data_IF_223973939291
#
_entry.id   IF_223973939291
#
_cell.length_a   1.000
_cell.length_b   1.000
_cell.length_c   1.000
_cell.angle_alpha   90.00
_cell.angle_beta   90.00
_cell.angle_gamma   90.00
#
_symmetry.space_group_name_H-M   'P 1'
#
loop_
_entity.id
_entity.type
_entity.pdbx_description
1 polymer ?
#
# COMPACT_ATOMS: atom_id res chain seq x y z
N UNK A 1 7.13 12.17 68.40
CA UNK A 1 7.59 12.48 66.44
C UNK A 1 9.12 11.82 66.06
N UNK A 2 8.91 10.78 65.29
CA UNK A 2 10.47 10.54 64.76
C UNK A 2 10.72 11.22 63.33
N UNK A 3 11.94 11.36 62.87
CA UNK A 3 12.58 12.19 62.21
C UNK A 3 12.49 11.33 60.52
N UNK A 4 11.64 12.58 59.51
CA UNK A 4 12.09 11.70 58.18
C UNK A 4 13.31 11.72 57.72
N UNK A 5 13.87 10.51 57.41
CA UNK A 5 14.90 10.44 56.34
C UNK A 5 14.81 10.61 55.43
N UNK A 6 15.52 11.95 54.57
CA UNK A 6 15.54 12.17 52.89
C UNK A 6 15.91 10.81 52.43
N UNK A 7 15.72 10.58 51.42
CA UNK A 7 16.00 9.46 50.31
C UNK A 7 16.97 10.23 49.08
N UNK A 8 18.37 10.16 49.29
CA UNK A 8 19.30 10.64 48.54
C UNK A 8 18.82 9.67 47.35
N UNK A 9 18.75 10.78 46.10
CA UNK A 9 18.89 9.97 45.00
C UNK A 9 20.22 10.03 44.73
N UNK A 10 20.43 8.87 44.06
CA UNK A 10 21.60 8.44 43.33
C UNK A 10 22.17 8.90 41.73
N UNK A 11 22.13 10.33 41.29
CA UNK A 11 22.46 9.87 39.75
C UNK A 11 23.65 9.54 39.79
N UNK A 12 23.55 8.12 39.04
CA UNK A 12 24.23 7.16 38.27
C UNK A 12 24.42 7.70 36.75
N UNK A 13 25.71 8.16 37.07
CA UNK A 13 26.25 8.45 35.84
C UNK A 13 26.27 7.14 34.73
N UNK A 14 26.09 7.76 33.90
CA UNK A 14 25.82 6.39 32.38
C UNK A 14 27.91 6.00 32.47
N UNK A 15 27.91 4.36 32.20
CA UNK A 15 28.91 3.85 32.35
C UNK A 15 29.35 4.20 31.30
N UNK A 16 30.83 4.12 31.08
CA UNK A 16 31.93 4.07 29.76
C UNK A 16 31.50 3.29 28.59
N UNK A 17 31.00 2.05 28.97
CA UNK A 17 30.19 1.37 28.05
C UNK A 17 29.16 1.36 26.87
N UNK A 18 27.96 2.44 27.82
CA UNK A 18 26.98 2.91 27.08
C UNK A 18 27.00 3.91 26.49
N UNK A 19 28.34 4.50 26.41
CA UNK A 19 28.96 5.45 26.10
C UNK A 19 29.82 4.74 24.86
N UNK A 20 30.77 3.92 24.51
CA UNK A 20 31.55 3.30 23.43
C UNK A 20 30.40 2.54 22.61
N UNK A 21 28.70 2.33 22.74
CA UNK A 21 27.90 1.78 21.42
C UNK A 21 27.73 3.03 20.71
N UNK A 22 28.05 4.24 20.94
CA UNK A 22 27.73 5.63 19.95
C UNK A 22 28.89 5.93 19.24
N UNK A 23 29.71 4.80 18.81
CA UNK A 23 30.59 5.33 17.85
C UNK A 23 30.77 4.06 16.48
N UNK A 24 31.04 5.34 15.60
CA UNK A 24 31.42 4.40 14.44
C UNK A 24 30.50 3.48 13.40
N UNK A 25 29.02 3.54 13.17
CA UNK A 25 28.51 3.18 12.37
C UNK A 25 28.99 3.47 10.95
N UNK A 26 29.17 2.54 10.47
CA UNK A 26 30.19 2.71 8.69
C UNK A 26 29.40 3.88 7.83
N UNK A 27 29.62 3.95 6.72
CA UNK A 27 29.18 4.92 6.12
C UNK A 27 28.49 3.78 5.05
N UNK A 28 28.53 3.14 5.09
CA UNK A 28 28.20 1.45 4.10
C UNK A 28 27.24 1.10 5.11
N UNK A 29 26.69 1.46 6.20
CA UNK A 29 25.33 0.47 7.23
C UNK A 29 25.07 1.71 7.46
N UNK A 30 24.93 3.10 7.32
CA UNK A 30 24.08 4.61 7.35
C UNK A 30 23.50 4.25 5.76
N UNK A 31 23.90 4.15 4.76
CA UNK A 31 23.83 3.80 3.71
C UNK A 31 22.21 2.57 3.28
N UNK A 32 23.07 1.84 3.99
CA UNK A 32 22.30 0.36 4.23
C UNK A 32 20.75 0.82 4.93
N UNK A 33 20.98 1.58 6.11
CA UNK A 33 19.80 1.64 7.18
C UNK A 33 19.24 3.20 5.95
N UNK A 34 19.49 4.29 5.66
CA UNK A 34 19.10 5.15 4.68
C UNK A 34 18.19 4.29 3.54
N UNK A 35 18.70 3.62 3.03
CA UNK A 35 17.93 3.02 2.04
C UNK A 35 16.07 2.13 2.56
N UNK A 36 16.48 1.86 2.80
CA UNK A 36 15.08 1.08 3.97
C UNK A 36 14.53 2.21 4.34
N UNK A 37 14.67 3.60 5.42
CA UNK A 37 14.20 4.27 5.24
C UNK A 37 13.45 4.98 4.47
N UNK A 38 14.22 5.42 3.54
CA UNK A 38 13.94 5.96 2.44
C UNK A 38 13.35 5.17 1.19
N UNK A 39 13.09 4.16 1.08
CA UNK A 39 12.54 3.41 0.20
C UNK A 39 11.34 3.75 -0.27
N UNK A 40 10.24 3.83 0.72
CA UNK A 40 9.05 4.30 0.66
C UNK A 40 8.84 5.62 0.18
N UNK A 41 9.25 6.72 0.05
CA UNK A 41 9.11 8.16 -0.33
C UNK A 41 9.93 7.81 -1.42
N UNK A 42 11.19 7.67 -2.07
CA UNK A 42 11.40 7.23 -3.43
C UNK A 42 10.98 6.39 -3.92
N UNK A 43 10.22 5.49 -3.82
CA UNK A 43 9.57 4.63 -4.35
C UNK A 43 8.57 5.00 -4.91
N UNK A 44 8.09 5.03 -4.25
CA UNK A 44 6.75 6.28 -4.37
C UNK A 44 6.41 7.54 -5.30
N UNK A 45 7.33 8.57 -5.28
CA UNK A 45 7.92 9.44 -6.04
C UNK A 45 8.50 8.61 -7.42
N UNK A 46 9.23 7.75 -7.67
CA UNK A 46 9.34 7.46 -9.16
C UNK A 46 7.80 7.10 -9.99
N UNK A 47 6.88 6.30 -8.96
CA UNK A 47 5.82 5.96 -9.55
C UNK A 47 4.58 7.52 -9.40
N UNK A 48 4.71 8.14 -8.85
CA UNK A 48 4.35 9.73 -9.16
C UNK A 48 4.74 10.38 -10.32
N UNK A 49 5.90 9.78 -10.62
CA UNK A 49 6.36 10.47 -12.06
C UNK A 49 6.03 9.69 -12.92
N UNK A 50 6.19 8.47 -12.93
CA UNK A 50 5.56 7.35 -14.15
C UNK A 50 4.05 8.03 -14.43
N UNK A 51 3.01 7.97 -13.11
CA UNK A 51 1.97 7.99 -13.63
C UNK A 51 1.33 9.87 -14.37
N UNK A 52 2.75 10.41 -13.99
CA UNK A 52 2.58 11.63 -14.74
C UNK A 52 2.59 11.97 -16.27
N UNK A 53 3.90 11.00 -16.17
CA UNK A 53 4.58 11.22 -17.81
C UNK A 53 4.01 9.74 -18.58
N UNK A 54 4.09 8.76 -18.24
CA UNK A 54 3.95 7.48 -18.84
C UNK A 54 3.13 6.70 -19.07
N UNK A 55 1.63 6.84 -17.89
CA UNK A 55 0.95 6.04 -17.28
C UNK A 55 1.56 5.19 -16.88
N UNK A 56 0.43 3.77 -16.27
CA UNK A 56 1.13 2.80 -15.62
C UNK A 56 -0.42 1.71 -15.72
N UNK A 57 0.41 0.76 -16.36
CA UNK A 57 -1.09 -0.12 -16.83
C UNK A 57 -1.86 0.20 -17.50
N UNK A 58 -3.35 0.18 -17.08
CA UNK A 58 -4.53 0.86 -17.78
C UNK A 58 -4.59 2.07 -17.84
N UNK A 59 -4.32 2.64 -16.51
CA UNK A 59 -3.64 3.84 -16.57
C UNK A 59 -3.57 4.90 -17.16
N UNK A 60 -3.76 5.62 -18.33
CA UNK A 60 -2.84 6.22 -19.17
C UNK A 60 -1.94 7.62 -18.42
N UNK A 61 -1.24 8.38 -19.48
CA UNK A 61 -0.68 9.38 -18.22
C UNK A 61 -1.61 10.50 -18.05
N UNK A 62 -1.72 11.46 -16.63
CA UNK A 62 -2.16 12.59 -16.88
C UNK A 62 -1.56 13.36 -15.92
N UNK A 63 -1.41 15.10 -16.22
CA UNK A 63 -0.87 16.19 -15.81
C UNK A 63 -1.36 15.78 -13.96
N UNK A 64 -0.46 16.04 -12.73
CA UNK A 64 -1.27 16.45 -11.82
C UNK A 64 -2.46 17.22 -11.64
N UNK A 65 -3.09 17.06 -10.68
CA UNK A 65 -4.41 17.46 -10.09
C UNK A 65 -5.55 16.73 -10.91
N UNK A 66 -5.20 15.99 -11.79
CA UNK A 66 -6.41 15.46 -13.10
C UNK A 66 -6.26 13.98 -12.90
N UNK A 67 -7.56 13.21 -12.97
CA UNK A 67 -7.65 12.40 -12.72
C UNK A 67 -7.18 10.88 -13.72
N UNK A 68 -6.47 9.90 -14.09
CA UNK A 68 -6.47 9.01 -14.76
C UNK A 68 -7.03 7.60 -14.80
N UNK A 69 -8.29 7.27 -15.45
CA UNK A 69 -8.97 6.29 -15.12
C UNK A 69 -8.96 5.01 -15.97
N UNK A 70 -8.59 3.90 -15.65
CA UNK A 70 -8.78 2.84 -16.25
C UNK A 70 -9.81 2.81 -16.61
N UNK A 71 -10.30 2.22 -17.98
CA UNK A 71 -11.27 1.52 -18.12
C UNK A 71 -11.83 0.26 -18.22
N UNK A 72 -10.80 -0.35 -17.87
CA UNK A 72 -11.17 -2.07 -17.72
C UNK A 72 -10.75 -2.65 -16.57
N UNK A 73 -11.49 -3.79 -16.41
CA UNK A 73 -10.73 -4.89 -14.82
C UNK A 73 -9.33 -5.18 -15.66
N UNK A 74 -8.35 -5.22 -14.63
CA UNK A 74 -7.50 -6.03 -14.77
C UNK A 74 -7.38 -7.22 -15.95
N UNK A 75 -6.42 -7.74 -16.86
CA UNK A 75 -6.01 -8.72 -17.03
C UNK A 75 -4.74 -9.25 -17.24
N UNK A 76 -4.72 -10.76 -17.73
CA UNK A 76 -3.03 -11.34 -17.74
C UNK A 76 -2.33 -10.33 -18.71
N UNK A 77 -2.56 -9.39 -19.15
CA UNK A 77 -1.69 -8.52 -19.87
C UNK A 77 -1.18 -7.74 -19.33
N UNK A 78 -2.10 -6.85 -17.69
CA UNK A 78 -1.41 -6.32 -17.11
C UNK A 78 -0.33 -6.90 -16.03
N UNK A 79 0.90 -6.69 -16.61
CA UNK A 79 2.01 -7.17 -15.79
C UNK A 79 2.14 -6.29 -14.55
N UNK A 80 1.56 -5.80 -13.80
CA UNK A 80 1.52 -5.54 -12.57
C UNK A 80 1.38 -6.26 -11.29
N UNK A 81 2.17 -6.43 -10.61
CA UNK A 81 2.46 -7.27 -9.33
C UNK A 81 1.00 -7.51 -8.18
N UNK A 82 0.34 -8.70 -8.34
CA UNK A 82 -0.65 -8.69 -7.28
C UNK A 82 -1.96 -7.54 -7.59
N UNK A 83 -1.96 -6.89 -8.86
CA UNK A 83 -3.00 -6.35 -9.20
C UNK A 83 -4.60 -7.46 -8.90
N UNK A 84 -5.10 -6.11 -8.50
CA UNK A 84 -6.84 -6.96 -8.44
C UNK A 84 -7.56 -6.54 -9.37
N UNK A 85 -8.34 -7.73 -9.94
CA UNK A 85 -9.62 -7.97 -11.30
C UNK A 85 -10.90 -7.24 -9.79
N UNK A 86 -11.27 -6.55 -9.34
CA UNK A 86 -12.35 -6.66 -8.25
C UNK A 86 -12.72 -5.19 -8.83
N UNK A 87 -11.67 -4.03 -9.23
CA UNK A 87 -12.51 -2.60 -8.98
C UNK A 87 -11.44 -2.07 -10.70
N UNK A 88 -12.12 -1.41 -11.12
CA UNK A 88 -11.95 -0.45 -11.25
C UNK A 88 -10.94 0.84 -11.05
N UNK A 89 -9.83 1.62 -11.79
CA UNK A 89 -8.96 2.34 -10.69
C UNK A 89 -9.23 3.49 -11.51
N UNK A 90 -9.05 4.70 -10.48
CA UNK A 90 -8.86 5.94 -11.00
C UNK A 90 -7.86 6.80 -10.31
N UNK A 91 -6.94 6.91 -11.26
CA UNK A 91 -5.86 7.48 -9.68
C UNK A 91 -5.68 9.04 -10.18
N UNK A 92 -5.27 9.52 -9.52
CA UNK A 92 -4.54 11.15 -9.38
C UNK A 92 -3.28 11.56 -8.62
N UNK A 93 -2.30 12.10 -9.46
CA UNK A 93 -1.32 12.32 -8.46
C UNK A 93 -1.59 14.07 -8.28
N UNK A 94 -1.59 14.34 -7.29
CA UNK A 94 -2.26 16.00 -6.23
C UNK A 94 -0.64 16.26 -6.23
N UNK A 95 -0.66 17.91 -6.98
CA UNK A 95 0.24 18.62 -6.32
C UNK A 95 -0.08 19.97 -5.71
N UNK A 96 -0.26 20.46 -4.47
CA UNK A 96 -0.59 20.94 -4.20
C UNK A 96 0.00 22.58 -3.88
N UNK A 97 1.29 22.45 -4.59
CA UNK A 97 1.98 23.98 -5.12
C UNK A 97 1.41 25.24 -5.59
N UNK A 98 -0.37 24.56 -6.23
CA UNK A 98 -1.09 25.61 -7.23
C UNK A 98 -2.10 26.11 -6.43
N UNK A 99 -1.95 25.57 -4.91
CA UNK A 99 -3.11 26.16 -3.96
C UNK A 99 -4.19 24.87 -3.46
N UNK A 100 -5.43 25.05 -3.03
CA UNK A 100 -6.18 24.46 -2.87
C UNK A 100 -6.92 23.62 -3.87
N UNK A 101 -7.19 22.39 -3.81
CA UNK A 101 -8.04 21.95 -4.94
C UNK A 101 -9.38 21.49 -4.82
N UNK A 102 -10.27 21.48 -5.54
CA UNK A 102 -11.43 21.19 -5.06
C UNK A 102 -11.98 19.88 -5.40
N UNK A 103 -12.31 18.68 -4.96
CA UNK A 103 -12.79 17.07 -5.03
C UNK A 103 -14.22 17.65 -5.29
N UNK A 104 -14.88 16.97 -6.12
CA UNK A 104 -16.19 16.66 -6.14
C UNK A 104 -16.51 14.92 -6.52
N UNK A 105 -17.22 14.27 -6.45
CA UNK A 105 -17.83 13.14 -6.17
C UNK A 105 -19.19 12.77 -6.16
N UNK A 106 -19.70 12.22 -7.28
CA UNK A 106 -21.16 11.91 -7.71
C UNK A 106 -21.88 10.86 -6.62
N UNK A 107 -23.24 11.19 -6.67
CA UNK A 107 -23.70 9.99 -6.08
C UNK A 107 -23.70 8.84 -6.43
N UNK A 108 -23.25 7.76 -5.71
CA UNK A 108 -22.48 6.38 -6.63
C UNK A 108 -23.69 5.27 -6.55
N UNK A 109 -25.14 5.93 -5.68
CA UNK A 109 -26.42 4.98 -5.19
C UNK A 109 -26.21 3.39 -4.69
N UNK A 110 -25.45 3.24 -3.74
CA UNK A 110 -25.12 2.64 -2.90
C UNK A 110 -23.52 1.34 -3.61
N UNK A 111 -23.33 1.93 -4.25
CA UNK A 111 -22.31 1.37 -5.21
C UNK A 111 -20.98 1.23 -3.62
N UNK A 112 -20.28 0.73 -4.16
CA UNK A 112 -18.91 0.29 -3.54
C UNK A 112 -17.55 1.39 -4.29
N UNK A 113 -16.76 2.49 -3.62
CA UNK A 113 -16.24 2.94 -3.96
C UNK A 113 -15.19 3.58 -2.90
N UNK A 114 -14.09 3.42 -2.97
CA UNK A 114 -12.53 4.22 -1.99
C UNK A 114 -12.25 5.30 -2.74
N UNK A 115 -11.57 6.63 -2.20
CA UNK A 115 -10.64 7.13 -2.81
C UNK A 115 -9.67 7.37 -1.20
N UNK A 116 -8.85 6.42 -2.03
CA UNK A 116 -7.51 6.47 -0.84
C UNK A 116 -6.58 7.54 -0.81
N UNK A 117 -5.82 8.50 -0.22
CA UNK A 117 -5.15 9.31 0.09
C UNK A 117 -4.17 8.93 0.24
N UNK A 118 -3.04 8.64 -0.06
CA UNK A 118 -1.50 8.65 0.40
C UNK A 118 -0.48 9.87 0.27
N UNK A 119 0.23 10.21 0.91
CA UNK A 119 1.38 10.75 0.87
C UNK A 119 2.47 10.76 0.52
N UNK A 120 3.49 11.94 0.29
CA UNK A 120 5.03 11.40 -0.25
C UNK A 120 5.48 10.26 0.40
N UNK A 121 5.33 10.01 1.77
CA UNK A 121 5.93 9.22 2.32
C UNK A 121 5.50 7.97 2.93
N UNK A 122 4.33 7.66 1.66
CA UNK A 122 3.07 6.50 1.83
C UNK A 122 2.09 5.75 2.76
N UNK A 123 1.88 7.35 3.50
CA UNK A 123 0.80 7.29 4.90
C UNK A 123 -0.53 7.54 3.96
N UNK A 124 -1.12 6.32 4.38
CA UNK A 124 -2.77 6.37 4.18
C UNK A 124 -3.23 7.47 5.12
N UNK A 125 -3.60 8.81 4.86
CA UNK A 125 -4.25 9.67 5.93
C UNK A 125 -5.23 10.48 5.71
N UNK A 126 -6.10 9.79 4.56
CA UNK A 126 -7.72 10.08 4.46
C UNK A 126 -8.08 9.30 3.27
N UNK A 127 -9.53 8.96 3.52
CA UNK A 127 -10.58 8.10 2.41
C UNK A 127 -11.72 8.96 2.35
N UNK A 128 -12.47 8.70 1.17
CA UNK A 128 -13.30 8.91 0.44
C UNK A 128 -14.49 7.89 0.00
N UNK A 129 -15.37 7.48 0.70
CA UNK A 129 -15.81 6.39 -0.37
C UNK A 129 -16.96 5.52 0.50
N UNK A 130 -17.31 4.91 -0.15
CA UNK A 130 -18.36 3.58 1.09
C UNK A 130 -18.83 3.77 2.48
N UNK A 131 -17.18 3.45 3.06
CA UNK A 131 -16.97 3.20 4.46
C UNK A 131 -16.99 4.77 5.18
N UNK A 132 -16.29 5.41 4.44
CA UNK A 132 -16.16 6.39 5.51
C UNK A 132 -16.67 7.63 5.37
N UNK A 133 -17.52 8.13 3.93
CA UNK A 133 -18.24 9.39 3.87
C UNK A 133 -19.49 8.83 3.40
N UNK A 134 -19.96 7.70 3.02
CA UNK A 134 -20.78 7.11 2.20
C UNK A 134 -21.11 7.16 0.76
N UNK A 135 -22.13 6.97 0.18
CA UNK A 135 -22.39 6.97 -1.18
C UNK A 135 -23.16 7.98 -1.63
N UNK A 136 -23.59 9.10 -1.21
CA UNK A 136 -24.11 10.85 -1.73
C UNK A 136 -22.85 11.35 -2.29
N UNK A 137 -23.30 12.09 -3.22
CA UNK A 137 -22.61 13.18 -3.79
C UNK A 137 -22.37 14.16 -2.60
N UNK A 138 -20.54 14.24 -3.08
CA UNK A 138 -19.83 15.34 -1.73
C UNK A 138 -18.76 16.40 -2.48
N UNK A 139 -18.38 17.46 -1.52
CA UNK A 139 -17.48 18.31 -2.16
C UNK A 139 -15.98 18.26 -0.99
N UNK A 140 -15.19 17.87 -1.47
CA UNK A 140 -14.15 18.04 -0.66
C UNK A 140 -13.07 19.13 -0.80
N UNK A 141 -12.68 19.68 -0.01
CA UNK A 141 -10.85 21.01 0.04
C UNK A 141 -9.75 19.90 0.10
N UNK A 142 -8.93 19.95 -1.15
CA UNK A 142 -7.72 19.36 -0.91
C UNK A 142 -6.87 20.30 -0.12
N UNK A 143 -5.82 20.71 0.79
CA UNK A 143 -5.42 21.90 1.21
C UNK A 143 -3.76 21.57 1.54
N UNK A 144 -2.89 22.32 1.22
CA UNK A 144 -1.36 21.59 1.32
C UNK A 144 -1.47 22.02 3.05
N UNK A 145 -0.34 21.68 3.30
CA UNK A 145 0.19 21.75 5.05
C UNK A 145 0.22 23.06 5.65
N UNK A 146 0.71 23.95 5.00
CA UNK A 146 0.58 25.44 5.39
C UNK A 146 -0.72 25.87 4.90
N UNK A 147 -1.91 25.65 4.83
CA UNK A 147 -3.40 26.27 4.62
C UNK A 147 -3.57 27.10 5.66
N UNK A 148 -4.22 28.32 5.48
CA UNK A 148 -4.53 29.13 6.89
C UNK A 148 -6.24 29.47 6.59
N UNK A 149 -6.75 29.57 4.91
CA UNK A 149 -7.62 29.96 4.69
C UNK A 149 -9.00 29.53 5.70
N UNK A 150 -9.90 29.92 5.41
CA UNK A 150 -11.36 29.59 5.89
C UNK A 150 -12.12 28.48 4.72
N UNK A 151 -12.77 27.56 5.52
CA UNK A 151 -13.70 26.91 4.40
C UNK A 151 -14.81 27.28 4.27
N UNK A 152 -15.41 27.18 3.23
CA UNK A 152 -16.89 27.62 3.71
C UNK A 152 -17.28 26.21 4.59
N UNK A 153 -18.80 26.52 5.30
CA UNK A 153 -19.88 26.03 6.05
C UNK A 153 -19.74 24.31 5.78
N UNK A 154 -20.10 24.58 4.80
CA UNK A 154 -20.39 22.89 3.94
C UNK A 154 -19.73 21.93 3.16
N UNK A 155 -18.06 22.40 3.11
CA UNK A 155 -17.18 21.89 2.50
C UNK A 155 -16.69 20.95 3.21
N UNK A 156 -15.94 19.71 3.31
CA UNK A 156 -15.16 19.18 3.89
C UNK A 156 -13.53 19.38 3.73
N UNK A 157 -13.17 19.41 4.27
CA UNK A 157 -11.76 19.85 4.35
C UNK A 157 -10.57 18.67 4.40
N UNK A 158 -9.53 18.65 3.74
CA UNK A 158 -8.70 17.00 3.69
C UNK A 158 -7.38 17.80 3.65
N UNK A 159 -6.48 18.14 4.74
CA UNK A 159 -5.35 18.74 4.64
C UNK A 159 -4.26 17.94 4.92
N UNK A 160 -3.34 17.89 3.57
CA UNK A 160 -2.40 17.25 3.32
C UNK A 160 -1.34 17.38 3.67
N UNK A 161 -0.58 16.19 4.34
CA UNK A 161 1.20 16.49 5.17
C UNK A 161 1.84 16.81 4.42
N UNK A 162 1.84 16.40 2.93
CA UNK A 162 3.16 16.74 1.90
C UNK A 162 2.46 17.18 0.69
N UNK A 163 2.72 18.70 0.46
CA UNK A 163 2.54 19.11 -1.32
C UNK A 163 2.20 18.24 -1.93
N UNK A 164 2.66 16.84 -2.38
CA UNK A 164 2.84 16.50 -3.35
C UNK A 164 1.71 14.92 -2.72
N UNK A 165 1.10 14.22 -3.16
CA UNK A 165 -0.01 12.99 -2.52
C UNK A 165 -0.51 12.56 -3.85
N UNK A 166 -0.66 11.15 -3.22
CA UNK A 166 -1.79 10.05 -4.76
C UNK A 166 -3.17 9.91 -4.06
N UNK A 167 -3.92 9.95 -4.94
CA UNK A 167 -5.05 9.65 -4.57
C UNK A 167 -5.61 8.47 -5.52
N UNK A 168 -5.88 7.15 -5.15
CA UNK A 168 -5.73 5.79 -5.45
C UNK A 168 -7.09 5.53 -5.53
N UNK A 169 -7.93 5.69 -6.41
CA UNK A 169 -9.27 5.54 -6.55
C UNK A 169 -10.11 4.01 -6.97
N UNK A 170 -10.64 3.80 -6.40
CA UNK A 170 -11.20 2.00 -6.96
C UNK A 170 -12.93 2.00 -6.78
N UNK A 171 -13.46 1.69 -7.60
CA UNK A 171 -14.99 1.24 -8.11
C UNK A 171 -15.07 -0.10 -8.19
N UNK A 172 -16.07 -0.33 -7.89
CA UNK A 172 -16.59 -1.75 -8.04
C UNK A 172 -17.64 -1.90 -8.93
N UNK A 173 -16.66 -2.89 -9.81
CA UNK A 173 -17.29 -3.34 -11.16
C UNK A 173 -17.33 -4.77 -11.25
N UNK A 174 -18.71 -5.01 -11.91
CA UNK A 174 -18.48 -6.39 -12.85
C UNK A 174 -18.11 -6.23 -14.27
N UNK A 175 -18.47 -6.97 -15.07
CA UNK A 175 -17.90 -7.05 -16.78
C UNK A 175 -18.92 -6.52 -17.51
N UNK A 176 -20.65 -6.58 -17.06
CA UNK A 176 -21.53 -5.67 -17.24
C UNK A 176 -21.77 -4.42 -17.32
N UNK A 177 -20.89 -3.98 -16.12
CA UNK A 177 -21.08 -2.58 -15.34
C UNK A 177 -20.24 -1.78 -16.20
N UNK A 178 -19.48 -1.53 -16.58
CA UNK A 178 -18.40 -0.77 -16.86
C UNK A 178 -19.07 0.42 -16.95
N UNK A 179 -19.96 0.43 -18.24
CA UNK A 179 -20.63 1.64 -18.58
C UNK A 179 -20.52 2.84 -17.55
N UNK A 180 -21.65 2.37 -16.38
CA UNK A 180 -22.11 3.10 -15.30
C UNK A 180 -20.83 3.56 -14.24
N UNK A 181 -19.84 2.83 -14.16
CA UNK A 181 -18.55 2.83 -13.96
C UNK A 181 -18.01 4.19 -14.52
N UNK A 182 -18.12 3.92 -15.63
CA UNK A 182 -17.11 5.16 -16.59
C UNK A 182 -18.13 6.56 -15.84
N UNK A 183 -19.43 6.24 -16.17
CA UNK A 183 -20.11 7.46 -15.52
C UNK A 183 -19.86 8.11 -14.33
N UNK A 184 -19.47 7.25 -13.52
CA UNK A 184 -19.01 7.52 -11.89
C UNK A 184 -17.61 8.90 -12.19
N UNK A 185 -16.68 7.64 -12.89
CA UNK A 185 -15.15 8.34 -13.00
C UNK A 185 -15.38 9.38 -13.57
N UNK A 186 -16.07 9.99 -14.86
CA UNK A 186 -15.94 11.22 -15.57
C UNK A 186 -16.87 12.25 -14.99
N UNK A 187 -17.64 11.74 -13.67
CA UNK A 187 -18.20 13.15 -12.62
C UNK A 187 -17.61 13.17 -12.11
N UNK A 188 -16.51 12.38 -11.55
CA UNK A 188 -14.82 12.70 -10.54
C UNK A 188 -14.95 13.09 -10.94
N UNK A 189 -14.29 14.89 -10.58
CA UNK A 189 -13.76 16.37 -10.81
C UNK A 189 -12.83 16.40 -9.90
N UNK A 190 -11.55 16.70 -10.23
CA UNK A 190 -10.79 17.86 -9.56
C UNK A 190 -10.58 19.06 -10.17
N UNK A 191 -10.58 20.17 -9.35
CA UNK A 191 -10.69 21.23 -9.63
C UNK A 191 -9.36 22.46 -8.80
N UNK A 192 -8.67 22.89 -9.49
CA UNK A 192 -7.68 23.71 -9.00
C UNK A 192 -8.56 25.40 -8.24
N UNK A 193 -8.86 25.52 -7.34
CA UNK A 193 -9.37 27.01 -6.56
C UNK A 193 -8.20 27.62 -6.55
N UNK A 194 -8.22 29.06 -6.54
CA UNK A 194 -7.49 30.38 -7.20
C UNK A 194 -6.19 29.76 -7.61
N UNK A 195 -5.36 29.39 -8.37
CA UNK A 195 -4.14 29.12 -9.03
C UNK A 195 -3.46 30.12 -8.71
N UNK A 196 -2.15 29.42 -7.78
CA UNK A 196 -1.18 30.25 -7.92
C UNK A 196 0.05 30.08 -9.28
N UNK A 197 -0.71 29.43 -10.23
CA UNK A 197 0.44 28.80 -11.43
C UNK A 197 0.49 27.43 -11.52
N UNK A 198 1.71 27.33 -12.26
CA UNK A 198 1.42 25.30 -12.83
C UNK A 198 1.90 24.43 -11.76
N UNK A 199 1.67 23.61 -11.59
CA UNK A 199 1.90 22.92 -10.43
C UNK A 199 3.54 22.76 -10.43
N UNK A 200 4.43 22.69 -8.99
CA UNK A 200 5.95 23.17 -9.10
C UNK A 200 6.65 21.41 -9.50
N UNK A 201 5.82 19.98 -9.38
CA UNK A 201 6.26 19.17 -9.86
C UNK A 201 7.05 18.26 -8.61
N UNK A 202 8.10 17.09 -9.33
CA UNK A 202 8.84 16.75 -8.47
C UNK A 202 10.27 17.53 -8.68
N UNK A 203 11.54 17.60 -7.87
CA UNK A 203 12.49 18.34 -7.84
C UNK A 203 13.17 17.18 -8.59
N UNK A 204 14.16 17.59 -9.14
CA UNK A 204 15.07 16.66 -10.09
C UNK A 204 16.22 16.20 -9.81
N UNK A 205 16.60 15.45 -9.70
CA UNK A 205 18.14 14.92 -9.45
C UNK A 205 18.58 15.55 -10.03
N UNK A 206 19.98 15.95 -9.52
CA UNK A 206 21.39 16.51 -10.18
C UNK A 206 21.89 15.03 -11.27
N UNK A 207 21.98 15.45 -12.49
CA UNK A 207 21.92 14.39 -13.50
C UNK A 207 23.81 14.48 -14.00
N UNK A 208 24.73 14.80 -12.88
CA UNK A 208 25.95 14.54 -12.60
C UNK A 208 26.22 13.41 -11.89
N UNK A 209 24.81 12.90 -10.86
CA UNK A 209 25.40 11.75 -9.61
C UNK A 209 25.24 10.16 -10.37
N UNK A 210 25.97 9.49 -10.09
CA UNK A 210 26.29 8.12 -10.39
C UNK A 210 24.72 7.55 -10.48
N UNK A 211 24.24 6.57 -11.39
CA UNK A 211 23.16 5.67 -10.92
C UNK A 211 23.29 5.01 -9.86
N UNK A 212 24.52 4.54 -9.30
CA UNK A 212 25.02 3.90 -7.92
C UNK A 212 24.05 4.62 -6.94
N UNK A 213 24.56 5.68 -6.91
CA UNK A 213 24.07 6.96 -5.82
C UNK A 213 23.07 7.17 -6.30
N UNK A 214 22.10 7.22 -7.51
CA UNK A 214 21.06 8.11 -7.80
C UNK A 214 20.02 8.04 -6.46
N UNK A 215 19.41 7.07 -5.70
CA UNK A 215 18.82 6.70 -4.73
C UNK A 215 19.18 7.69 -3.58
N UNK A 216 20.05 8.02 -3.43
CA UNK A 216 20.40 9.01 -2.29
C UNK A 216 19.84 10.24 -2.78
N UNK A 217 20.54 10.82 -3.95
CA UNK A 217 20.44 11.83 -4.29
C UNK A 217 18.72 12.38 -4.16
N UNK A 218 17.82 11.23 -4.46
CA UNK A 218 16.10 11.40 -4.62
C UNK A 218 16.17 11.55 -3.32
N UNK A 219 16.37 10.60 -2.34
CA UNK A 219 15.89 10.97 -0.92
C UNK A 219 16.26 12.21 -0.59
N UNK A 220 17.31 12.33 -0.45
CA UNK A 220 17.60 14.09 -0.10
C UNK A 220 16.99 15.80 -0.65
N UNK A 221 16.42 15.35 -2.27
CA UNK A 221 16.06 16.02 -2.58
C UNK A 221 14.87 16.01 -2.25
N UNK A 222 14.24 15.24 -2.40
CA UNK A 222 12.55 14.81 -2.00
C UNK A 222 12.12 14.37 -0.49
N UNK A 223 13.22 14.26 0.50
CA UNK A 223 13.23 14.40 1.76
C UNK A 223 13.14 15.80 2.15
N UNK A 224 13.65 17.06 1.49
CA UNK A 224 13.72 18.16 2.11
C UNK A 224 12.11 19.05 1.13
N UNK A 225 12.24 18.71 0.28
CA UNK A 225 10.81 18.98 -0.83
C UNK A 225 9.45 18.09 0.30
N UNK A 226 9.45 17.59 0.84
CA UNK A 226 8.61 16.52 1.29
C UNK A 226 8.79 15.90 2.94
N UNK A 227 9.13 16.95 3.88
CA UNK A 227 10.11 16.80 5.24
C UNK A 227 9.31 15.31 5.50
N UNK A 228 9.56 14.36 6.33
CA UNK A 228 8.79 13.64 6.96
C UNK A 228 8.38 13.97 8.31
N UNK A 229 7.45 13.15 9.14
CA UNK A 229 7.19 13.18 10.43
C UNK A 229 7.84 13.99 11.25
N UNK A 230 7.34 14.88 12.07
CA UNK A 230 8.12 14.96 13.07
C UNK A 230 8.74 14.27 13.89
N UNK A 231 8.21 12.91 14.15
CA UNK A 231 8.42 12.13 14.60
C UNK A 231 9.71 10.86 14.30
N UNK A 232 10.13 11.43 13.21
CA UNK A 232 10.82 10.70 12.23
C UNK A 232 11.97 11.66 11.62
N UNK A 233 12.38 12.67 12.11
CA UNK A 233 13.73 13.56 11.73
C UNK A 233 14.44 13.40 12.16
N UNK A 234 15.00 13.13 13.59
CA UNK A 234 15.83 12.86 14.46
C UNK A 234 16.25 11.55 13.92
N UNK A 235 15.31 10.51 12.81
CA UNK A 235 16.19 9.07 12.33
C UNK A 235 16.68 9.59 11.19
N UNK A 236 16.17 10.79 10.18
CA UNK A 236 16.61 11.62 9.27
C UNK A 236 18.13 12.17 9.24
N UNK A 237 17.86 13.02 10.23
CA UNK A 237 19.06 13.62 10.98
C UNK A 237 20.60 12.26 11.19
N UNK A 238 19.90 11.63 11.80
CA UNK A 238 21.46 10.72 11.72
C UNK A 238 22.02 10.09 10.53
N UNK A 239 21.27 10.61 9.61
CA UNK A 239 22.09 10.15 8.02
C UNK A 239 23.09 11.51 7.51
N UNK A 240 22.80 12.16 8.38
CA UNK A 240 23.84 13.57 7.74
C UNK A 240 24.94 13.28 7.54
N UNK A 241 26.00 12.07 7.80
CA UNK A 241 27.26 11.48 7.63
C UNK A 241 27.43 10.94 6.15
N UNK A 242 26.18 11.25 5.80
CA UNK A 242 26.17 10.26 4.50
C UNK A 242 25.71 11.49 3.31
N UNK A 243 25.48 12.79 3.76
CA UNK A 243 24.99 13.26 3.13
C UNK A 243 23.64 13.54 2.59
N UNK A 244 22.35 12.80 3.12
CA UNK A 244 20.71 12.78 3.60
C UNK A 244 20.44 14.48 3.38
N UNK A 245 21.32 15.00 4.73
CA UNK A 245 20.22 16.45 5.36
C UNK A 245 21.05 17.43 4.20
N UNK A 246 22.19 17.39 3.30
CA UNK A 246 23.11 18.78 2.74
C UNK A 246 21.92 19.21 1.65
N UNK A 247 22.40 20.47 2.27
CA UNK A 247 20.93 21.27 1.33
C UNK A 247 22.89 21.94 0.34
N UNK A 248 21.55 22.46 -1.16
CA UNK A 248 22.33 22.69 -2.15
C UNK A 248 22.90 21.79 -3.27
N UNK A 249 23.86 22.18 -3.86
CA UNK A 249 24.69 21.39 -4.71
C UNK A 249 24.64 19.70 -4.23
N UNK A 250 24.41 18.88 -4.80
CA UNK A 250 24.56 17.52 -4.58
C UNK A 250 25.82 17.13 -3.99
N UNK A 251 26.03 16.38 -2.45
CA UNK A 251 27.29 16.08 -2.66
C UNK A 251 28.01 14.55 -2.76
N UNK A 252 26.92 14.03 -3.86
CA UNK A 252 27.51 13.02 -4.58
C UNK A 252 28.23 13.04 -5.62
N UNK A 253 28.18 14.28 -6.34
CA UNK A 253 29.07 14.52 -7.65
C UNK A 253 30.24 14.69 -7.65
N UNK A 254 30.64 15.04 -6.32
CA UNK A 254 32.51 15.19 -5.92
C UNK A 254 32.81 13.88 -4.68
N UNK A 255 32.51 12.55 -4.29
CA UNK A 255 33.08 12.16 -3.43
C UNK A 255 34.53 11.14 -4.00
N UNK A 256 34.98 10.96 -2.88
CA UNK A 256 36.07 9.77 -3.43
C UNK A 256 36.02 8.87 -3.87
N UNK A 257 36.22 7.86 -4.55
CA UNK A 257 36.04 6.75 -5.37
C UNK A 257 35.92 5.23 -4.04
N UNK A 258 36.40 6.03 -3.39
CA UNK A 258 36.03 4.61 -2.03
C UNK A 258 35.02 5.08 -0.89
N UNK A 259 34.97 6.24 -0.89
CA UNK A 259 33.31 6.51 -0.33
C UNK A 259 32.16 6.40 -1.11
N UNK A 260 32.11 6.67 -2.65
CA UNK A 260 31.13 6.74 -3.43
C UNK A 260 30.92 4.59 -3.57
N UNK A 261 31.92 4.16 -3.59
CA UNK A 261 32.00 2.63 -3.45
C UNK A 261 30.90 2.27 -2.05
N UNK A 262 31.49 2.88 -0.89
CA UNK A 262 31.08 2.08 0.40
C UNK A 262 29.60 2.46 1.12
N UNK A 263 29.02 3.53 -0.58
CA UNK A 263 28.07 4.26 0.02
C UNK A 263 26.97 3.18 -1.24
N UNK A 264 27.33 2.92 -2.68
CA UNK A 264 26.99 2.14 -2.97
C UNK A 264 26.59 0.59 -2.97
N UNK A 265 27.81 0.13 -1.93
CA UNK A 265 28.07 -1.34 -1.51
C UNK A 265 26.47 -1.08 -0.29
N UNK A 266 26.51 -0.20 0.57
CA UNK A 266 25.74 0.25 1.51
C UNK A 266 23.79 -0.19 0.85
N UNK A 267 23.79 0.52 -0.03
CA UNK A 267 22.62 0.57 -0.79
C UNK A 267 22.33 -0.77 -1.40
N UNK A 268 22.77 -1.08 -1.81
CA UNK A 268 23.00 -2.91 -2.26
C UNK A 268 22.53 -3.70 -1.06
N UNK A 269 23.57 -3.12 -0.11
CA UNK A 269 23.10 -4.06 1.49
C UNK A 269 21.88 -3.92 1.98
N UNK A 270 21.23 -2.80 1.73
CA UNK A 270 20.02 -2.26 2.45
C UNK A 270 18.75 -2.83 1.34
N UNK A 271 19.16 -3.38 0.26
CA UNK A 271 17.91 -3.34 -0.73
C UNK A 271 18.05 -4.84 -0.65
N UNK A 272 19.00 -6.01 -0.20
CA UNK A 272 18.84 -7.02 -0.04
C UNK A 272 18.28 -7.44 1.43
N UNK A 273 18.27 -6.76 2.50
CA UNK A 273 17.70 -6.81 3.40
C UNK A 273 16.87 -6.23 3.32
N UNK A 274 16.00 -5.22 2.67
CA UNK A 274 14.63 -5.36 2.43
C UNK A 274 14.10 -6.56 2.00
N UNK A 275 14.60 -6.93 1.21
CA UNK A 275 14.10 -8.11 0.09
C UNK A 275 13.79 -9.41 1.09
N UNK A 276 14.96 -9.58 2.10
CA UNK A 276 14.51 -10.70 2.74
C UNK A 276 13.53 -10.44 3.84
N UNK A 277 13.56 -8.96 4.25
CA UNK A 277 12.32 -9.05 5.10
C UNK A 277 10.88 -9.03 4.73
N UNK A 278 10.74 -8.37 3.07
CA UNK A 278 9.49 -8.84 2.35
C UNK A 278 9.20 -10.23 2.37
N UNK A 279 10.28 -11.16 2.26
CA UNK A 279 10.11 -12.64 1.66
C UNK A 279 10.20 -13.99 3.01
N UNK A 280 10.57 -13.10 4.37
CA UNK A 280 10.45 -13.82 5.65
C UNK A 280 9.83 -13.17 6.61
N UNK A 281 8.90 -12.05 6.39
CA UNK A 281 8.38 -11.15 7.06
C UNK A 281 7.87 -11.69 8.38
N UNK A 282 7.21 -11.18 9.32
CA UNK A 282 7.25 -11.80 10.69
C UNK A 282 5.58 -11.67 10.61
N UNK A 283 4.71 -11.63 9.43
CA UNK A 283 3.35 -11.67 9.36
C UNK A 283 2.54 -12.84 10.07
N UNK A 284 1.53 -12.97 10.89
CA UNK A 284 1.13 -14.32 11.95
C UNK A 284 0.46 -15.04 10.80
N UNK A 285 1.11 -16.56 11.11
CA UNK A 285 0.36 -17.46 9.83
C UNK A 285 -1.29 -18.36 10.92
N UNK A 286 -2.30 -18.51 9.93
CA UNK A 286 -3.25 -19.28 10.44
C UNK A 286 -3.61 -20.23 9.05
N UNK A 287 -3.82 -21.46 9.46
CA UNK A 287 -4.31 -22.13 8.35
C UNK A 287 -3.46 -22.30 6.99
N UNK A 288 -2.13 -21.90 6.93
CA UNK A 288 -0.83 -21.77 5.89
C UNK A 288 -1.43 -20.26 4.99
N UNK A 289 -2.32 -19.29 5.67
CA UNK A 289 -2.76 -18.13 5.22
C UNK A 289 -1.52 -17.25 6.47
N UNK A 290 -0.53 -16.33 5.17
CA UNK A 290 0.13 -14.63 5.95
C UNK A 290 -0.88 -13.82 6.26
N UNK A 291 -1.19 -13.61 7.26
CA UNK A 291 -2.11 -12.42 7.84
C UNK A 291 -1.52 -10.91 7.61
N UNK A 292 -1.44 -10.63 5.96
CA UNK A 292 -0.89 -8.92 6.37
C UNK A 292 -1.82 -8.37 6.65
N UNK A 293 -2.49 -8.01 7.74
CA UNK A 293 -3.30 -6.90 8.32
C UNK A 293 -2.87 -6.06 8.91
N UNK A 294 -1.97 -5.86 9.33
CA UNK A 294 -0.86 -5.05 10.21
C UNK A 294 0.15 -4.35 9.01
N UNK A 295 0.03 -4.87 7.60
CA UNK A 295 1.28 -4.32 6.75
C UNK A 295 1.14 -2.65 6.16
N UNK A 296 -0.16 -2.11 6.81
CA UNK A 296 -0.50 -0.31 6.29
C UNK A 296 -0.59 0.49 7.97
N UNK A 297 -0.20 -0.19 8.57
CA UNK A 297 -0.35 0.18 10.14
C UNK A 297 0.44 1.17 10.59
N UNK A 298 1.35 1.60 9.69
CA UNK A 298 3.11 2.57 9.77
C UNK A 298 2.32 4.08 10.36
N UNK A 299 1.12 4.37 9.68
CA UNK A 299 0.75 5.73 10.04
C UNK A 299 0.34 6.06 11.20
N UNK A 300 1.17 7.42 11.98
CA UNK A 300 0.72 7.48 14.05
C UNK A 300 0.71 8.89 13.53
N UNK A 301 0.75 9.94 12.70
CA UNK A 301 0.79 11.31 12.77
C UNK A 301 -0.58 11.63 12.35
N UNK A 302 -0.79 11.50 10.56
CA UNK A 302 -1.95 11.82 9.78
C UNK A 302 -3.28 11.54 9.95
N UNK A 303 -4.16 11.92 10.58
CA UNK A 303 -5.76 10.87 10.70
C UNK A 303 -6.67 12.32 10.27
N UNK A 304 -7.48 12.09 8.50
CA UNK A 304 -8.28 13.30 8.30
C UNK A 304 -9.05 12.23 7.78
N UNK A 305 -10.50 12.93 7.01
CA UNK A 305 -11.47 12.11 7.04
C UNK A 305 -11.67 10.73 6.73
N UNK A 306 -12.00 9.90 7.21
CA UNK A 306 -12.36 8.35 7.25
C UNK A 306 -10.84 7.59 7.25
N UNK A 307 -9.71 8.10 7.73
CA UNK A 307 -9.12 7.95 8.72
C UNK A 307 -8.90 7.33 10.29
N UNK A 308 -9.47 6.18 10.65
CA UNK A 308 -8.77 5.89 12.11
C UNK A 308 -7.71 5.60 12.56
N UNK A 309 -7.99 6.76 13.09
CA UNK A 309 -6.81 7.21 14.69
C UNK A 309 -7.30 5.85 16.08
N UNK A 310 -6.69 4.65 15.75
CA UNK A 310 -6.99 3.86 17.02
C UNK A 310 -5.49 2.92 16.80
N UNK A 311 -5.29 2.85 18.16
CA UNK A 311 -4.09 1.97 18.27
C UNK A 311 -4.09 0.75 17.94
N UNK A 312 -4.97 -0.23 17.74
CA UNK A 312 -5.13 -1.32 17.01
C UNK A 312 -4.83 -1.25 15.25
N UNK A 313 -4.60 -0.25 15.22
CA UNK A 313 -3.98 -0.14 13.22
C UNK A 313 -3.29 0.67 13.74
N UNK A 314 -2.00 0.71 14.43
CA UNK A 314 -0.63 1.62 14.59
C UNK A 314 0.54 0.35 14.96
N UNK A 315 1.26 0.93 14.10
CA UNK A 315 2.42 -0.52 14.71
C UNK A 315 3.62 0.48 15.61
N UNK A 316 3.90 0.25 16.84
CA UNK A 316 4.12 1.30 17.81
C UNK A 316 5.55 1.13 17.75
N UNK A 317 6.23 -0.36 17.26
CA UNK A 317 7.50 -0.26 17.60
C UNK A 317 8.42 0.41 16.36
N UNK A 318 9.71 1.32 16.47
CA UNK A 318 9.83 2.60 15.61
C UNK A 318 10.84 1.56 14.76
N UNK A 319 11.13 -0.08 14.76
CA UNK A 319 12.35 -0.52 13.71
C UNK A 319 11.18 -1.55 13.21
N UNK A 320 10.05 -1.55 13.62
CA UNK A 320 9.20 -2.46 12.72
C UNK A 320 8.51 -1.76 12.11
N UNK A 321 8.05 -0.68 12.27
CA UNK A 321 7.00 -0.02 11.56
C UNK A 321 8.61 0.85 10.15
N UNK A 322 9.24 1.10 10.55
CA UNK A 322 10.34 1.22 8.83
C UNK A 322 10.18 0.42 8.21
N UNK A 323 10.83 -0.75 8.95
CA UNK A 323 10.88 -2.16 7.96
C UNK A 323 9.63 -2.12 7.48
N UNK A 324 8.43 -2.26 7.99
CA UNK A 324 7.18 -2.52 7.77
C UNK A 324 6.68 -1.85 6.45
N UNK A 325 7.19 -0.24 6.63
CA UNK A 325 6.24 0.25 5.62
C UNK A 325 7.29 0.60 4.12
N UNK A 326 8.98 -0.09 4.29
CA UNK A 326 10.13 -0.39 3.57
C UNK A 326 8.94 -1.50 2.32
N UNK A 327 8.59 -2.72 3.27
CA UNK A 327 8.26 -3.96 3.14
C UNK A 327 6.90 -4.14 1.90
N UNK A 328 5.96 -3.40 2.44
CA UNK A 328 5.07 -2.51 2.12
C UNK A 328 4.60 -1.50 0.74
N UNK A 329 6.12 -1.04 1.04
CA UNK A 329 5.91 -0.04 -0.54
C UNK A 329 6.81 -1.04 -1.33
N UNK A 330 7.37 -1.68 -0.78
CA UNK A 330 7.81 -3.08 -2.12
C UNK A 330 7.03 -3.96 -2.94
N UNK A 331 6.44 -4.37 -1.90
CA UNK A 331 5.56 -5.76 -2.16
C UNK A 331 4.14 -5.64 -2.13
N UNK A 332 3.24 -4.01 -1.81
CA UNK A 332 2.22 -3.69 -2.39
C UNK A 332 2.18 -2.35 -2.06
N UNK A 333 2.55 -1.54 -3.05
CA UNK A 333 2.50 -0.36 -2.60
C UNK A 333 1.14 0.14 -2.66
N UNK A 334 0.53 1.58 -1.98
CA UNK A 334 -1.00 1.54 -1.71
C UNK A 334 -2.16 0.98 -1.44
N UNK A 335 -1.25 0.03 -0.65
CA UNK A 335 -2.45 -0.89 0.16
C UNK A 335 -3.12 -0.39 0.73
N UNK A 336 -4.50 -0.53 1.32
CA UNK A 336 -5.76 0.18 2.40
C UNK A 336 -4.83 -0.62 3.76
N UNK A 337 -5.25 0.14 4.91
CA UNK A 337 -5.80 0.13 6.07
C UNK A 337 -6.73 -1.44 5.94
N UNK A 338 -6.61 -2.34 6.92
CA UNK A 338 -7.46 -3.67 7.23
C UNK A 338 -8.93 -2.74 7.26
N UNK A 339 -8.84 -2.04 7.62
CA UNK A 339 -10.53 -1.36 8.34
C UNK A 339 -11.04 -0.93 6.82
N UNK A 340 -10.46 -0.52 6.01
CA UNK A 340 -10.94 -0.50 4.50
C UNK A 340 -11.00 -1.20 3.50
N UNK A 341 -10.13 -2.41 3.82
CA UNK A 341 -9.84 -3.46 2.67
C UNK A 341 -8.39 -4.25 3.64
N UNK A 342 -8.67 -5.69 3.91
CA UNK A 342 -8.20 -6.39 4.30
C UNK A 342 -7.43 -7.63 2.96
N UNK A 343 -6.23 -7.71 3.52
CA UNK A 343 -5.47 -8.80 2.67
C UNK A 343 -4.61 -9.85 3.25
N UNK A 344 -5.04 -11.24 2.73
CA UNK A 344 -3.98 -12.59 3.13
C UNK A 344 -4.07 -13.22 2.14
N UNK A 345 -3.04 -14.18 2.06
CA UNK A 345 -2.39 -14.61 0.66
C UNK A 345 -1.53 -16.12 1.73
N UNK A 346 -1.82 -16.94 0.64
CA UNK A 346 -1.05 -18.45 0.93
C UNK A 346 -0.49 -18.85 -0.42
N UNK A 347 1.11 -19.60 -0.02
CA UNK A 347 1.63 -20.39 -0.91
C UNK A 347 1.68 -21.90 -0.60
N UNK A 348 0.86 -22.60 0.25
CA UNK A 348 1.12 -23.58 0.99
C UNK A 348 -0.37 -24.38 0.95
N UNK A 349 -0.50 -25.55 0.60
CA UNK A 349 -2.20 -26.17 1.33
C UNK A 349 -1.62 -26.74 2.82
N UNK A 350 -3.12 -27.42 3.35
CA UNK A 350 -3.13 -27.99 4.70
C UNK A 350 -1.78 -28.85 5.10
N UNK A 351 -1.00 -29.35 4.11
CA UNK A 351 0.24 -29.66 4.85
C UNK A 351 1.21 -29.00 4.40
N UNK A 352 1.25 -27.85 4.34
CA UNK A 352 2.31 -27.06 4.06
C UNK A 352 3.44 -27.15 2.65
N UNK A 353 2.67 -27.71 1.81
CA UNK A 353 3.11 -27.84 0.40
C UNK A 353 3.15 -26.91 -0.50
N UNK A 354 3.88 -26.33 -1.23
CA UNK A 354 3.54 -25.42 -2.39
C UNK A 354 2.06 -25.53 -2.98
N UNK A 355 1.41 -24.66 -3.07
CA UNK A 355 0.29 -24.73 -4.24
C UNK A 355 0.61 -25.40 -5.81
N UNK A 356 0.49 -26.15 -6.31
CA UNK A 356 0.68 -26.17 -7.78
C UNK A 356 -0.18 -27.18 -8.75
N UNK A 357 -0.19 -26.15 -9.64
CA UNK A 357 -1.54 -26.79 -10.67
C UNK A 357 -1.47 -28.24 -10.87
N UNK A 358 -0.62 -28.72 -11.02
CA UNK A 358 0.01 -30.44 -11.36
C UNK A 358 -1.32 -31.20 -9.99
N UNK A 359 -1.72 -30.23 -9.35
CA UNK A 359 -2.83 -30.79 -8.37
C UNK A 359 -4.64 -29.90 -8.35
N UNK A 360 -5.24 -30.64 -7.76
CA UNK A 360 -6.46 -30.32 -7.48
C UNK A 360 -6.58 -29.66 -6.11
N UNK A 361 -7.36 -28.75 -5.90
CA UNK A 361 -7.10 -28.28 -4.66
C UNK A 361 -9.14 -27.84 -4.10
N UNK A 362 -9.59 -27.89 -2.88
CA UNK A 362 -10.27 -26.80 -2.34
C UNK A 362 -10.15 -26.40 -1.29
N UNK A 363 -11.23 -24.83 -0.95
CA UNK A 363 -11.43 -24.66 -0.36
C UNK A 363 -12.93 -24.66 0.20
N UNK A 364 -13.41 -24.68 1.53
CA UNK A 364 -14.77 -24.39 2.17
C UNK A 364 -14.77 -23.40 3.04
N UNK A 365 -15.05 -22.09 2.42
CA UNK A 365 -15.70 -21.37 3.31
C UNK A 365 -17.43 -21.43 4.08
N UNK A 366 -16.95 -21.60 5.54
CA UNK A 366 -18.27 -21.56 6.22
C UNK A 366 -17.51 -21.01 7.54
N UNK A 367 -18.63 -19.73 8.06
CA UNK A 367 -19.49 -19.30 6.83
C UNK A 367 -18.19 -18.27 6.07
N UNK A 368 -18.57 -18.14 4.44
CA UNK A 368 -18.28 -17.07 3.85
C UNK A 368 -17.79 -16.00 4.64
N UNK A 369 -16.31 -15.14 4.44
CA UNK A 369 -15.80 -14.01 4.76
C UNK A 369 -16.95 -12.65 5.18
N UNK A 370 -17.17 -12.78 6.21
CA UNK A 370 -17.90 -11.67 7.30
C UNK A 370 -17.63 -10.04 6.98
N UNK A 371 -18.15 -9.41 5.31
CA UNK A 371 -18.01 -7.99 5.01
C UNK A 371 -18.83 -7.53 4.65
N UNK A 372 -18.78 -6.02 4.83
CA UNK A 372 -20.03 -4.99 4.60
C UNK A 372 -20.15 -4.57 2.99
N UNK A 373 -19.13 -4.55 2.25
CA UNK A 373 -19.12 -4.56 1.13
C UNK A 373 -18.91 -6.16 0.08
N UNK A 374 -17.90 -6.29 -0.11
CA UNK A 374 -17.25 -7.76 -1.21
C UNK A 374 -16.38 -8.50 -0.30
N UNK A 375 -16.23 -9.51 -1.28
CA UNK A 375 -14.96 -10.76 -0.76
C UNK A 375 -14.22 -11.32 -2.27
N UNK A 376 -13.46 -11.39 -2.69
CA UNK A 376 -12.71 -12.06 -4.05
C UNK A 376 -11.70 -12.47 -3.53
N UNK A 377 -11.84 -14.21 -4.31
CA UNK A 377 -10.01 -14.65 -3.98
C UNK A 377 -9.66 -14.77 -5.13
N UNK A 378 -8.37 -14.24 -5.61
CA UNK A 378 -7.85 -13.73 -6.81
C UNK A 378 -6.57 -14.56 -7.13
N UNK A 379 -6.62 -15.20 -8.14
CA UNK A 379 -5.17 -16.27 -8.71
C UNK A 379 -4.39 -15.50 -9.16
N UNK A 380 -2.45 -15.80 -8.71
CA UNK A 380 -1.10 -15.23 -8.85
C UNK A 380 -0.51 -16.26 -9.23
N UNK A 381 0.19 -16.54 -10.54
CA UNK A 381 1.65 -17.33 -11.01
C UNK A 381 2.07 -16.43 -9.76
N UNK A 382 3.77 -18.28 -9.60
CA UNK A 382 4.60 -17.78 -9.42
C UNK A 382 5.90 -18.33 -9.64
N UNK A 383 6.66 -17.10 -9.90
CA UNK A 383 7.17 -16.27 -9.07
C UNK A 383 6.38 -14.69 -9.36
N UNK A 384 5.83 -14.20 -10.78
CA UNK A 384 5.93 -13.34 -11.24
C UNK A 384 4.75 -12.71 -10.68
N UNK A 385 3.70 -13.28 -10.05
CA UNK A 385 2.50 -12.81 -9.29
C UNK A 385 1.29 -11.98 -10.25
N UNK A 386 1.12 -12.10 -11.37
CA UNK A 386 0.50 -11.69 -12.17
C UNK A 386 -0.87 -13.01 -12.27
N UNK A 387 -2.10 -11.81 -12.61
CA UNK A 387 -3.09 -13.26 -13.24
C UNK A 387 -2.72 -13.93 -14.63
N UNK A 388 -3.79 -14.89 -14.12
CA UNK A 388 -3.16 -16.01 -15.18
C UNK A 388 -4.37 -16.22 -16.23
N UNK A 389 -3.85 -16.58 -17.33
CA UNK A 389 -4.95 -16.60 -18.62
C UNK A 389 -5.33 -17.93 -18.09
N UNK A 390 -6.59 -17.95 -18.63
CA UNK A 390 -7.64 -19.35 -18.32
C UNK A 390 -8.62 -19.53 -19.45
N UNK A 391 -9.68 -20.27 -19.66
CA UNK A 391 -10.04 -20.63 -20.63
C UNK A 391 -11.81 -20.06 -20.50
N UNK A 392 -12.14 -19.45 -19.06
CA UNK A 392 -13.15 -19.13 -18.83
C UNK A 392 -13.07 -17.56 -18.81
N UNK A 393 -12.14 -16.74 -18.79
CA UNK A 393 -11.40 -15.24 -18.04
C UNK A 393 -12.05 -15.08 -16.73
N UNK A 394 -11.82 -16.35 -16.12
CA UNK A 394 -11.85 -16.16 -14.35
C UNK A 394 -10.81 -16.00 -13.57
N UNK A 395 -10.27 -14.62 -13.32
CA UNK A 395 -9.17 -14.33 -12.77
C UNK A 395 -9.26 -14.62 -10.75
N UNK A 396 -10.92 -14.38 -11.01
CA UNK A 396 -10.52 -14.28 -9.36
C UNK A 396 -12.01 -15.04 -8.57
N UNK A 397 -12.45 -15.20 -8.12
CA UNK A 397 -13.81 -15.66 -7.69
C UNK A 397 -14.39 -15.14 -6.36
N UNK A 398 -15.62 -14.98 -5.75
CA UNK A 398 -15.83 -14.17 -4.57
C UNK A 398 -17.60 -14.13 -4.90
N UNK A 399 -18.25 -13.33 -3.41
CA UNK A 399 -19.83 -12.87 -3.33
C UNK A 399 -20.59 -13.01 -4.51
N UNK A 400 -19.98 -11.71 -5.42
CA UNK A 400 -20.67 -11.33 -6.66
C UNK A 400 -20.05 -12.00 -7.90
N UNK A 401 -19.49 -12.94 -7.93
CA UNK A 401 -19.45 -13.89 -9.50
C UNK A 401 -20.36 -14.39 -9.51
N UNK A 402 -21.21 -13.86 -10.67
CA UNK A 402 -21.90 -14.53 -11.26
C UNK A 402 -22.48 -16.53 -11.29
N UNK A 403 -23.56 -17.17 -11.21
CA UNK A 403 -23.40 -18.25 -11.25
C UNK A 403 -23.03 -19.63 -9.99
N UNK A 404 -22.22 -18.80 -9.01
CA UNK A 404 -22.10 -19.29 -7.77
C UNK A 404 -22.37 -20.24 -6.92
N UNK A 405 -22.54 -21.46 -6.63
CA UNK A 405 -23.27 -22.61 -6.13
C UNK A 405 -22.84 -22.80 -4.27
N UNK A 406 -23.96 -22.44 -3.41
CA UNK A 406 -23.60 -22.88 -2.05
C UNK A 406 -24.00 -23.92 -1.48
N UNK A 407 -23.19 -24.65 -0.76
CA UNK A 407 -23.80 -25.90 -0.32
C UNK A 407 -25.03 -26.00 0.41
N UNK A 408 -25.87 -27.31 0.76
CA UNK A 408 -27.04 -27.21 1.39
C UNK A 408 -26.79 -26.70 2.78
N UNK A 409 -25.67 -26.51 3.53
CA UNK A 409 -25.79 -25.90 4.55
C UNK A 409 -25.39 -24.40 4.58
N UNK A 410 -25.48 -23.93 2.88
CA UNK A 410 -24.82 -22.45 3.14
C UNK A 410 -23.31 -22.15 3.22
N UNK A 411 -22.40 -22.61 3.20
CA UNK A 411 -21.25 -22.80 3.16
C UNK A 411 -21.08 -22.59 1.57
N UNK A 412 -19.66 -22.34 1.02
CA UNK A 412 -19.00 -22.22 -0.42
C UNK A 412 -17.78 -22.89 -0.35
N UNK A 413 -18.02 -24.16 -1.30
CA UNK A 413 -16.81 -24.57 -1.47
C UNK A 413 -16.25 -24.64 -3.18
N UNK A 414 -14.77 -23.65 -3.15
CA UNK A 414 -14.49 -23.35 -4.18
C UNK A 414 -13.48 -24.27 -4.73
N UNK A 415 -13.44 -24.58 -5.96
CA UNK A 415 -12.32 -25.67 -6.69
C UNK A 415 -11.06 -25.00 -6.95
N UNK A 416 -10.06 -25.37 -6.67
CA UNK A 416 -8.92 -24.34 -7.19
C UNK A 416 -8.12 -25.73 -8.10
N UNK A 417 -8.31 -25.91 -9.57
CA UNK A 417 -8.01 -26.48 -10.76
C UNK A 417 -7.32 -26.32 -11.51
N UNK A 418 -6.56 -26.68 -12.68
CA UNK A 418 -5.84 -26.28 -13.70
C UNK A 418 -6.95 -26.63 -14.75
N UNK A 419 -7.29 -27.65 -14.83
CA UNK A 419 -8.22 -28.11 -15.68
C UNK A 419 -9.70 -28.11 -14.83
N UNK A 420 -10.31 -28.15 -15.87
CA UNK A 420 -12.01 -27.65 -16.00
C UNK A 420 -12.62 -29.05 -15.06
N UNK A 421 -13.39 -28.71 -13.67
CA UNK A 421 -14.20 -29.96 -12.98
C UNK A 421 -15.20 -30.55 -13.60
N UNK A 422 -15.28 -31.45 -13.80
CA UNK A 422 -16.34 -32.31 -14.41
C UNK A 422 -17.97 -32.16 -13.27
N UNK A 423 -17.72 -32.08 -12.27
CA UNK A 423 -18.58 -31.89 -11.29
C UNK A 423 -19.34 -30.72 -11.69
N UNK A 424 -21.06 -30.38 -11.98
CA UNK A 424 -21.46 -29.27 -12.34
C UNK A 424 -21.33 -28.22 -11.16
N UNK A 425 -21.38 -28.61 -10.03
CA UNK A 425 -21.60 -27.78 -8.74
C UNK A 425 -19.80 -27.13 -8.83
N UNK A 426 -18.65 -28.31 -8.72
CA UNK A 426 -17.17 -27.69 -8.91
C UNK A 426 -17.11 -26.75 -9.84
N UNK A 427 -17.90 -27.40 -11.17
CA UNK A 427 -17.33 -26.54 -12.47
C UNK A 427 -17.92 -24.69 -12.10
N UNK A 428 -19.19 -24.33 -12.14
CA UNK A 428 -19.80 -23.13 -11.35
C UNK A 428 -18.95 -22.56 -10.13
N UNK A 429 -18.68 -23.37 -9.37
CA UNK A 429 -17.42 -22.77 -8.20
C UNK A 429 -15.57 -23.06 -8.83
N UNK A 430 -15.53 -23.05 -9.74
CA UNK A 430 -14.24 -23.17 -9.95
C UNK A 430 -13.31 -21.94 -10.51
N UNK A 431 -12.25 -21.91 -9.49
CA UNK A 431 -11.28 -21.82 -9.78
C UNK A 431 -9.92 -21.43 -10.36
N UNK A 432 -9.85 -21.34 -11.86
CA UNK A 432 -8.52 -21.98 -12.64
C UNK A 432 -7.11 -21.54 -12.14
N UNK A 433 -6.28 -22.16 -12.32
CA UNK A 433 -4.73 -21.87 -11.76
C UNK A 433 -3.72 -22.30 -12.95
N UNK A 434 -2.81 -21.72 -12.84
CA UNK A 434 -1.73 -22.29 -13.79
C UNK A 434 -1.59 -23.74 -13.71
N UNK A 435 -0.52 -24.29 -14.69
CA UNK A 435 -0.03 -25.47 -14.31
C UNK A 435 1.03 -25.57 -13.21
N UNK A 436 1.61 -24.63 -13.50
CA UNK A 436 3.40 -24.38 -12.28
C UNK A 436 2.68 -23.82 -11.16
N UNK A 437 3.35 -23.16 -10.21
CA UNK A 437 3.36 -22.90 -9.20
C UNK A 437 2.12 -21.88 -8.78
N UNK A 438 1.51 -21.25 -7.62
CA UNK A 438 0.55 -20.08 -7.70
C UNK A 438 0.37 -19.74 -6.20
N UNK A 439 -0.18 -18.56 -6.32
CA UNK A 439 -0.51 -18.09 -4.71
C UNK A 439 -2.29 -17.41 -4.84
N UNK A 440 -2.65 -17.69 -4.23
CA UNK A 440 -4.31 -16.78 -4.02
C UNK A 440 -3.96 -15.83 -3.03
N UNK A 441 -4.56 -15.07 -3.38
CA UNK A 441 -4.84 -13.72 -2.53
C UNK A 441 -6.55 -13.85 -2.23
N UNK A 442 -6.56 -13.52 -0.86
CA UNK A 442 -7.91 -13.57 -0.41
C UNK A 442 -8.41 -11.58 -0.31
N UNK A 443 -9.10 -11.24 -0.79
CA UNK A 443 -9.32 -10.04 -0.31
C UNK A 443 -10.96 -9.38 0.10
N UNK A 444 -10.99 -8.66 1.23
CA UNK A 444 -12.05 -8.59 2.10
C UNK A 444 -12.63 -6.78 2.45
N UNK A 445 -13.19 -6.57 1.47
CA UNK A 445 -13.54 -5.46 1.49
C UNK A 445 -14.23 -4.94 2.82
N UNK A 446 -14.21 -3.99 3.42
CA UNK A 446 -15.07 -3.47 4.51
C UNK A 446 -15.30 -4.30 5.63
N UNK A 447 -13.98 -4.96 5.89
CA UNK A 447 -14.27 -6.47 6.65
C UNK A 447 -14.81 -6.14 8.20
N UNK A 448 -15.44 -7.30 8.54
CA UNK A 448 -16.65 -7.14 10.17
C UNK A 448 -15.30 -7.26 11.04
N UNK A 449 -15.58 -6.72 12.00
CA UNK A 449 -14.47 -7.20 13.40
C UNK A 449 -14.26 -8.08 13.52
N UNK A 450 -14.84 -9.05 13.11
CA UNK A 450 -14.26 -10.44 13.22
C UNK A 450 -13.34 -10.62 12.51
N UNK A 451 -13.43 -10.48 11.36
CA UNK A 451 -11.58 -10.62 10.03
C UNK A 451 -10.80 -9.61 11.25
N UNK A 452 -10.84 -8.54 11.61
CA UNK A 452 -10.04 -7.72 11.91
C UNK A 452 -9.31 -8.30 13.38
N UNK A 453 -10.28 -9.00 14.45
CA UNK A 453 -9.77 -9.36 15.50
C UNK A 453 -9.26 -10.55 15.41
N UNK A 454 -9.50 -11.29 14.42
CA UNK A 454 -8.87 -12.30 13.70
C UNK A 454 -9.54 -13.79 14.25
N UNK A 455 -11.07 -13.35 14.60
CA UNK A 455 -11.85 -14.08 15.38
C UNK A 455 -12.40 -15.26 14.23
N UNK A 456 -12.86 -14.41 12.75
CA UNK A 456 -12.83 -15.43 11.91
C UNK A 456 -11.86 -15.53 11.16
N UNK A 457 -11.40 -17.01 11.27
CA UNK A 457 -10.17 -17.67 10.39
C UNK A 457 -10.58 -18.29 9.29
N UNK A 458 -9.89 -17.91 8.33
CA UNK A 458 -9.87 -18.82 6.68
C UNK A 458 -9.45 -20.24 6.80
N UNK A 459 -10.48 -21.06 6.42
CA UNK A 459 -9.77 -22.30 6.33
C UNK A 459 -8.63 -22.51 4.89
N UNK A 460 -8.15 -23.53 5.43
CA UNK A 460 -6.63 -24.28 5.21
C UNK A 460 -7.17 -24.35 3.35
N UNK A 461 -6.16 -24.11 2.41
CA UNK A 461 -6.77 -24.96 0.82
C UNK A 461 -6.36 -26.45 1.08
N UNK A 462 -7.04 -27.51 0.80
CA UNK A 462 -7.29 -28.55 0.90
C UNK A 462 -6.77 -29.27 -0.54
N UNK A 463 -5.57 -30.25 -0.55
CA UNK A 463 -5.58 -31.24 -1.47
C UNK A 463 -6.55 -32.14 -1.83
N UNK A 464 -7.36 -32.16 -2.96
CA UNK A 464 -8.42 -33.20 -3.05
C UNK A 464 -7.71 -34.80 -3.07
N UNK A 465 -8.64 -35.45 -2.73
CA UNK A 465 -7.99 -37.00 -2.64
C UNK A 465 -8.15 -37.43 -4.14
N UNK A 466 -7.46 -38.19 -5.20
CA UNK A 466 -7.58 -38.47 -6.38
C UNK A 466 -9.10 -39.38 -5.90
#
# INVERSE_FOLDING_TARGET
MPRRQGSRKVDVEPTNYERAEMTDTSRTELAAQAYIYGFPLVFNLDQVHRYVHDGVGANPAAPFNTFSHARTLAGPADTFVTINNDTVYSMAQIDLSVGPVALHVPDTDGRYYVLQFVDAWTNNFAYVGHRATGTKSGDFLLVPPTWTGTPTAQTTVIRFPTTVASIVGRWACGDDDLPAVHALQDATTLTVVDSAGAPAGLPVPDSEVSQDLLFLEKLRIWSQAFPPAPRDRELQDSFSPIGVTEHGASPYVSLSADDAAALADGLTAGEKNLHEALTHGSSPEANGWKLTFHAFDYNLDYFEVGAIDDPQFKIADPRLRIIERAAAAKGGLWGNHPYEAAYILTYVDDQGTQLNGNRTYTIRLDPTPPVSAFWSLTMYSVPDFFLVANPIDRYSIGDRTPGIVHDADGALTITISHEEPKDATAKANWLPCPRGDFRPVLRMYEPSPAVLDQSYVVPAITRSRE
#
